data_IF_499276042103
#
_entry.id   IF_499276042103
#
_cell.length_a   1.000
_cell.length_b   1.000
_cell.length_c   1.000
_cell.angle_alpha   90.00
_cell.angle_beta   90.00
_cell.angle_gamma   90.00
#
_symmetry.space_group_name_H-M   'P 1'
#
loop_
_entity.id
_entity.type
_entity.pdbx_description
1 polymer ?
#
# COMPACT_ATOMS: atom_id res chain seq x y z
N UNK A 1 -12.54 8.31 2.37
CA UNK A 1 -11.85 9.89 1.98
C UNK A 1 -12.10 9.95 0.17
N UNK A 2 -11.76 10.19 -0.76
CA UNK A 2 -11.25 10.40 -1.87
C UNK A 2 -9.59 10.04 -1.82
N UNK A 3 -9.11 9.59 -3.20
CA UNK A 3 -7.46 9.44 -3.02
C UNK A 3 -6.73 10.11 -3.02
N UNK A 4 -5.60 10.07 -2.43
CA UNK A 4 -4.52 11.21 -2.27
C UNK A 4 -4.31 12.33 -4.16
N UNK A 5 -4.80 11.38 -5.05
CA UNK A 5 -4.24 11.58 -6.23
C UNK A 5 -5.53 12.56 -6.57
N UNK A 6 -6.47 12.26 -6.03
CA UNK A 6 -8.06 12.84 -6.46
C UNK A 6 -8.27 14.15 -5.18
N UNK A 7 -7.73 14.63 -4.29
CA UNK A 7 -8.44 15.06 -3.09
C UNK A 7 -8.57 16.42 -3.11
N UNK A 8 -9.82 16.58 -3.06
CA UNK A 8 -10.05 18.10 -2.80
C UNK A 8 -10.05 18.69 -1.47
N UNK A 9 -8.07 19.60 -1.84
CA UNK A 9 -7.34 19.94 -0.22
C UNK A 9 -8.37 21.37 0.70
N UNK A 10 -9.54 21.70 -0.27
CA UNK A 10 -10.28 22.58 0.16
C UNK A 10 -11.27 21.90 1.43
N UNK A 11 -11.70 20.84 1.30
CA UNK A 11 -12.32 20.06 1.59
C UNK A 11 -12.68 19.28 2.71
N UNK A 12 -10.92 18.21 2.47
CA UNK A 12 -10.54 16.98 2.62
C UNK A 12 -9.56 17.13 3.29
N UNK A 13 -8.98 16.80 4.44
CA UNK A 13 -7.91 17.01 4.91
C UNK A 13 -7.13 15.84 4.44
N UNK A 14 -5.93 15.98 4.18
CA UNK A 14 -4.53 14.64 4.33
C UNK A 14 -4.46 13.98 5.31
N UNK A 15 -4.02 12.23 5.66
CA UNK A 15 -3.65 11.72 6.57
C UNK A 15 -2.43 12.46 7.30
N UNK A 16 -1.74 12.99 6.56
CA UNK A 16 -0.71 14.07 7.85
C UNK A 16 -1.64 15.09 8.13
N UNK A 17 -2.36 15.94 7.51
CA UNK A 17 -3.13 16.98 8.32
C UNK A 17 -4.10 15.80 9.56
N UNK A 18 -4.76 14.77 9.12
CA UNK A 18 -5.27 14.51 10.49
C UNK A 18 -4.75 13.86 11.16
N UNK A 19 -3.26 13.40 11.25
CA UNK A 19 -2.08 12.68 11.93
C UNK A 19 -1.63 14.26 13.27
N UNK A 20 -1.60 15.07 12.56
CA UNK A 20 -0.96 16.34 12.63
C UNK A 20 -2.35 16.59 14.15
N UNK A 21 -3.61 16.93 13.49
CA UNK A 21 -4.32 17.09 14.64
C UNK A 21 -5.08 15.94 15.83
N UNK A 22 -4.94 15.20 15.15
CA UNK A 22 -4.86 14.05 16.36
C UNK A 22 -4.15 14.24 17.47
N UNK A 23 -2.69 14.16 16.83
CA UNK A 23 -1.18 14.39 17.67
C UNK A 23 -1.38 16.02 18.57
N UNK A 24 -1.50 17.01 18.03
CA UNK A 24 -2.36 18.15 18.91
C UNK A 24 -3.16 17.86 20.10
N UNK A 25 -4.60 17.20 19.85
CA UNK A 25 -5.10 16.74 21.04
C UNK A 25 -4.77 15.87 22.56
N UNK A 26 -4.02 14.66 21.53
CA UNK A 26 -3.64 13.76 22.21
C UNK A 26 -2.46 14.01 23.33
N UNK A 27 -1.91 14.78 22.77
CA UNK A 27 -0.26 14.72 23.88
C UNK A 27 -0.82 15.95 24.81
N UNK A 28 -1.85 16.47 24.69
CA UNK A 28 -2.38 17.18 26.05
C UNK A 28 -2.67 16.05 27.27
N UNK A 29 -2.61 14.96 27.01
CA UNK A 29 -2.63 14.17 28.26
C UNK A 29 -1.69 13.80 28.76
N UNK A 30 -1.00 14.01 30.10
CA UNK A 30 -0.10 13.60 30.70
C UNK A 30 0.25 12.22 30.95
N UNK A 31 -0.90 11.56 30.91
CA UNK A 31 -0.55 10.19 31.31
C UNK A 31 0.31 8.97 29.62
N UNK A 32 0.24 10.12 28.09
CA UNK A 32 0.36 10.07 27.11
C UNK A 32 -0.76 9.66 26.57
N UNK A 33 -0.35 8.57 25.55
CA UNK A 33 -1.77 8.18 24.22
C UNK A 33 -1.13 7.10 23.56
N UNK A 34 -1.92 6.50 22.67
CA UNK A 34 -1.96 5.56 21.51
C UNK A 34 -2.98 6.25 20.50
N UNK A 35 -2.07 5.92 19.10
CA UNK A 35 -2.52 6.43 18.21
C UNK A 35 -2.17 5.72 16.79
N UNK A 36 -3.40 5.20 16.31
CA UNK A 36 -4.07 4.07 14.91
C UNK A 36 -4.27 5.59 13.75
N UNK A 37 -2.53 5.43 12.94
CA UNK A 37 -2.88 5.95 11.29
C UNK A 37 -2.93 4.56 10.06
N UNK A 38 -3.66 4.61 9.66
CA UNK A 38 -4.37 3.79 8.54
C UNK A 38 -4.28 4.42 7.41
N UNK A 39 -3.53 3.89 6.46
CA UNK A 39 -2.94 4.20 5.50
C UNK A 39 -4.33 3.35 4.15
N UNK A 40 -5.24 3.57 4.37
CA UNK A 40 -6.40 2.08 4.35
C UNK A 40 -6.93 2.00 2.78
N UNK A 41 -6.53 3.28 1.66
CA UNK A 41 -6.49 3.02 0.32
C UNK A 41 -5.61 2.85 -0.37
N UNK A 42 -4.64 2.40 0.43
CA UNK A 42 -3.37 1.46 -0.45
C UNK A 42 -3.87 0.06 -1.17
N UNK A 43 -4.57 -0.54 0.18
CA UNK A 43 -5.36 -1.34 -0.30
C UNK A 43 -6.18 -1.89 -1.45
N UNK A 44 -7.01 -0.72 -1.37
CA UNK A 44 -8.38 -0.58 -2.41
C UNK A 44 -7.61 -0.03 -3.79
N UNK A 45 -6.40 0.66 -4.27
CA UNK A 45 -6.04 1.05 -5.04
C UNK A 45 -5.29 -0.81 -5.24
N UNK A 46 -5.01 -1.48 -5.04
CA UNK A 46 -4.77 -2.62 -5.08
C UNK A 46 -5.50 -3.54 -5.49
N UNK A 47 -6.46 -3.69 -5.09
CA UNK A 47 -7.69 -4.54 -5.32
C UNK A 47 -7.89 -3.91 -7.08
N UNK A 48 -7.98 -2.90 -7.37
CA UNK A 48 -8.12 -2.55 -8.80
C UNK A 48 -7.53 -2.12 -10.00
N UNK A 49 -6.26 -3.16 -9.24
CA UNK A 49 -4.81 -3.46 -9.69
C UNK A 49 -4.36 -1.97 -10.36
N UNK A 50 -4.58 -0.55 -9.36
CA UNK A 50 -3.96 0.82 -10.23
C UNK A 50 -2.96 1.15 -8.83
N UNK A 51 -2.05 0.77 -9.81
CA UNK A 51 -0.65 0.79 -8.47
C UNK A 51 -0.04 2.63 -8.63
N UNK A 52 -0.39 3.33 -9.66
CA UNK A 52 -0.48 4.91 -9.68
C UNK A 52 -0.93 5.45 -8.30
N UNK A 53 -1.97 4.78 -7.93
CA UNK A 53 -2.85 5.15 -6.89
C UNK A 53 -2.37 4.73 -5.61
N UNK A 54 -1.85 3.10 -5.92
CA UNK A 54 -1.57 2.31 -4.74
C UNK A 54 -0.14 3.47 -3.84
N UNK A 55 0.72 3.58 -4.68
CA UNK A 55 2.26 4.05 -4.55
C UNK A 55 1.62 5.61 -3.97
N UNK A 56 0.65 6.46 -4.72
CA UNK A 56 0.33 7.80 -4.34
C UNK A 56 0.00 7.54 -2.73
N UNK A 57 -1.45 6.84 -2.24
CA UNK A 57 -1.50 6.37 -1.02
C UNK A 57 -0.29 6.31 -0.22
N UNK A 58 0.50 5.46 -0.38
CA UNK A 58 1.82 4.77 0.24
C UNK A 58 2.62 6.08 0.49
N UNK A 59 2.72 6.99 -0.64
CA UNK A 59 3.77 8.26 -0.05
C UNK A 59 2.81 9.20 0.94
N UNK A 60 1.32 8.89 0.90
CA UNK A 60 0.48 10.12 1.69
C UNK A 60 0.43 9.08 3.03
N UNK A 61 0.67 7.99 3.31
CA UNK A 61 0.96 7.52 4.62
C UNK A 61 2.27 7.79 4.71
N UNK A 62 3.14 7.89 4.17
CA UNK A 62 4.95 8.44 4.48
C UNK A 62 5.08 9.78 5.06
N UNK A 63 4.34 10.58 4.31
CA UNK A 63 4.10 12.05 4.86
C UNK A 63 3.64 11.71 6.09
N UNK A 64 2.07 10.80 6.59
CA UNK A 64 2.05 11.23 7.92
C UNK A 64 2.87 10.38 9.17
N UNK A 65 3.91 9.74 8.50
CA UNK A 65 4.60 9.23 9.50
C UNK A 65 5.49 10.23 10.08
N UNK A 66 6.12 10.69 8.70
CA UNK A 66 7.04 12.00 8.88
C UNK A 66 6.59 13.27 9.73
N UNK A 67 5.14 13.46 9.81
CA UNK A 67 4.78 14.29 10.69
C UNK A 67 4.52 13.74 11.92
N UNK A 68 4.04 12.57 12.36
CA UNK A 68 4.47 11.66 13.68
C UNK A 68 5.81 11.94 14.34
N UNK A 69 6.75 11.63 13.60
CA UNK A 69 8.02 11.90 13.50
C UNK A 69 8.87 13.10 13.99
N UNK A 70 7.85 14.29 13.48
CA UNK A 70 8.20 15.58 14.24
C UNK A 70 7.74 16.18 15.14
N UNK A 71 6.37 15.70 15.12
CA UNK A 71 5.95 15.86 16.29
C UNK A 71 5.81 15.82 18.09
N UNK A 72 6.79 14.27 17.97
CA UNK A 72 6.29 13.99 18.70
C UNK A 72 8.30 12.99 19.42
N UNK A 73 8.34 13.37 20.67
CA UNK A 73 9.87 13.54 21.06
C UNK A 73 10.05 11.83 20.85
N UNK A 74 11.50 11.47 20.16
CA UNK A 74 11.72 10.17 20.41
C UNK A 74 12.09 9.07 21.69
N UNK A 75 12.51 10.10 22.37
CA UNK A 75 12.77 9.39 23.80
C UNK A 75 11.64 8.52 24.47
N UNK A 76 10.25 9.55 24.04
CA UNK A 76 9.00 9.23 24.81
C UNK A 76 7.98 8.60 23.93
N UNK A 77 7.88 8.87 22.74
CA UNK A 77 7.27 7.86 21.47
C UNK A 77 7.57 6.43 21.14
N UNK A 78 7.68 5.15 20.77
CA UNK A 78 7.88 4.09 19.96
C UNK A 78 6.37 5.16 18.87
N UNK A 79 7.49 4.97 17.79
CA UNK A 79 6.47 4.63 16.09
C UNK A 79 6.59 3.78 15.77
N UNK A 80 5.83 2.64 15.51
CA UNK A 80 5.19 1.99 14.97
C UNK A 80 4.97 1.87 13.27
N UNK A 81 5.61 1.26 12.13
CA UNK A 81 4.81 1.24 10.63
C UNK A 81 5.15 -0.49 10.21
N UNK A 82 4.03 -0.97 10.15
CA UNK A 82 3.33 -2.37 9.51
C UNK A 82 2.56 -1.90 8.33
N UNK A 83 2.03 -3.61 7.92
CA UNK A 83 1.07 -3.82 7.15
C UNK A 83 0.46 -4.83 7.43
N UNK A 84 -0.44 -4.90 7.57
CA UNK A 84 -1.78 -6.15 8.09
C UNK A 84 -1.63 -7.33 7.35
N UNK A 85 -1.28 -6.71 5.57
CA UNK A 85 -1.41 -7.78 4.63
C UNK A 85 -0.41 -7.67 3.28
N UNK A 86 -0.10 -8.66 2.35
CA UNK A 86 0.36 -8.08 1.09
C UNK A 86 -0.22 -7.51 0.40
N UNK A 87 -0.03 -7.62 -0.50
CA UNK A 87 -0.82 -7.32 -2.40
C UNK A 87 -0.11 -8.54 -3.48
N UNK A 88 -1.01 -8.57 -3.94
CA UNK A 88 -0.20 -9.67 -5.41
C UNK A 88 0.91 -8.72 -6.16
N UNK A 89 1.28 -7.49 -5.92
CA UNK A 89 2.34 -6.90 -7.28
C UNK A 89 3.93 -7.21 -6.80
N UNK A 90 4.40 -7.32 -7.96
CA UNK A 90 5.56 -7.53 -8.95
C UNK A 90 6.16 -6.29 -8.91
N UNK A 91 7.51 -6.38 -9.34
CA UNK A 91 8.31 -5.59 -9.50
C UNK A 91 9.26 -6.41 -10.72
N UNK A 92 9.04 -5.98 -11.79
CA UNK A 92 9.53 -7.12 -12.68
C UNK A 92 10.76 -6.26 -13.52
N UNK A 93 11.75 -6.94 -13.97
CA UNK A 93 13.13 -6.62 -14.60
C UNK A 93 12.95 -6.42 -15.67
N UNK A 94 13.36 -5.74 -17.23
CA UNK A 94 15.51 -5.27 -16.32
C UNK A 94 15.14 -3.38 -16.61
N UNK A 95 14.90 -3.07 -16.24
CA UNK A 95 14.55 -1.01 -16.63
C UNK A 95 15.91 -0.68 -15.85
N UNK A 96 15.94 0.15 -16.74
CA UNK A 96 17.53 1.08 -16.51
C UNK A 96 16.88 1.99 -14.72
N UNK A 97 18.00 2.24 -14.47
CA UNK A 97 18.24 3.32 -13.11
C UNK A 97 17.32 4.29 -13.68
N UNK A 98 16.58 4.75 -12.59
CA UNK A 98 15.96 6.65 -13.23
C UNK A 98 15.19 6.16 -13.39
N UNK A 99 14.53 5.04 -14.44
CA UNK A 99 13.40 4.53 -15.10
C UNK A 99 12.05 5.17 -14.08
N UNK A 100 11.24 5.11 -14.89
CA UNK A 100 9.67 5.83 -13.79
C UNK A 100 9.05 4.43 -13.64
N UNK A 101 8.87 4.00 -12.12
CA UNK A 101 8.43 2.67 -11.58
C UNK A 101 7.46 2.72 -12.43
N UNK A 102 6.54 3.04 -12.79
CA UNK A 102 5.40 3.00 -13.96
C UNK A 102 5.32 2.68 -15.00
N UNK A 103 6.56 3.12 -15.45
CA UNK A 103 6.62 2.63 -16.78
C UNK A 103 6.80 1.44 -17.73
N UNK A 104 7.54 1.09 -18.68
CA UNK A 104 7.45 0.15 -19.15
C UNK A 104 9.21 -0.72 -18.90
N UNK A 105 8.95 -1.94 -18.45
CA UNK A 105 9.83 -2.43 -18.15
C UNK A 105 11.01 -3.28 -19.24
N UNK A 106 10.39 -3.96 -20.17
CA UNK A 106 10.96 -4.90 -21.41
C UNK A 106 10.04 -4.70 -22.35
N UNK A 107 10.71 -5.61 -23.60
CA UNK A 107 9.94 -6.29 -24.66
C UNK A 107 10.21 -7.55 -24.46
N UNK A 108 8.77 -8.40 -24.08
CA UNK A 108 8.84 -9.97 -24.12
C UNK A 108 9.42 -10.67 -25.49
N UNK A 109 10.64 -11.30 -25.12
CA UNK A 109 10.98 -12.28 -26.02
C UNK A 109 10.42 -13.36 -26.74
N UNK A 110 8.41 -13.76 -26.32
CA UNK A 110 7.85 -14.58 -26.54
C UNK A 110 7.09 -14.09 -27.55
N UNK A 111 6.01 -12.85 -26.95
CA UNK A 111 5.20 -12.25 -27.85
C UNK A 111 5.65 -10.74 -28.24
N UNK A 112 6.90 -10.87 -28.15
CA UNK A 112 7.40 -9.41 -28.79
C UNK A 112 6.82 -8.35 -28.51
N UNK A 113 5.88 -7.89 -27.12
CA UNK A 113 4.52 -7.08 -26.91
C UNK A 113 5.80 -6.92 -25.62
N UNK A 114 5.85 -5.09 -25.59
CA UNK A 114 6.47 -4.59 -24.25
C UNK A 114 5.31 -4.88 -23.05
N UNK A 115 5.77 -5.02 -21.51
CA UNK A 115 5.51 -5.05 -20.43
C UNK A 115 5.83 -4.17 -19.27
N UNK A 116 5.46 -3.79 -18.54
CA UNK A 116 5.66 -2.81 -17.59
C UNK A 116 5.98 -3.28 -16.46
N UNK A 117 6.97 -2.25 -15.64
CA UNK A 117 7.70 -3.10 -14.51
C UNK A 117 6.74 -3.30 -13.10
N UNK A 118 5.67 -2.98 -13.25
CA UNK A 118 4.76 -3.49 -12.26
C UNK A 118 3.41 -4.04 -12.77
N UNK A 119 3.30 -5.66 -12.34
CA UNK A 119 2.46 -6.18 -12.52
C UNK A 119 1.84 -6.80 -11.64
N UNK A 120 0.61 -7.80 -11.63
CA UNK A 120 -0.25 -8.27 -10.37
C UNK A 120 0.04 -9.59 -10.87
N UNK A 121 0.20 -10.57 -9.71
CA UNK A 121 -0.64 -12.16 -9.95
C UNK A 121 -1.98 -11.86 -10.29
N UNK A 122 -3.36 -11.57 -9.76
CA UNK A 122 -4.54 -11.38 -9.85
C UNK A 122 -4.97 -10.07 -9.97
N UNK A 123 -6.51 -10.12 -10.42
CA UNK A 123 -6.83 -9.00 -10.56
C UNK A 123 -7.37 -8.17 -11.44
N UNK A 124 -8.64 -7.32 -11.30
CA UNK A 124 -9.06 -6.70 -12.86
C UNK A 124 -8.48 -6.03 -14.16
N UNK A 125 -7.13 -5.97 -13.72
CA UNK A 125 -6.04 -5.69 -15.04
C UNK A 125 -5.84 -6.93 -15.60
N UNK A 126 -6.42 -8.09 -15.60
CA UNK A 126 -6.14 -9.08 -16.62
C UNK A 126 -6.80 -8.84 -18.13
N UNK A 127 -6.19 -9.33 -18.92
CA UNK A 127 -6.81 -9.25 -20.70
C UNK A 127 -7.19 -10.58 -20.42
N UNK A 128 -8.66 -10.69 -20.88
CA UNK A 128 -9.36 -11.88 -21.00
C UNK A 128 -9.26 -12.76 -22.44
N UNK A 129 -9.16 -12.49 -23.43
CA UNK A 129 -8.40 -12.88 -24.53
C UNK A 129 -7.46 -13.74 -25.44
N UNK A 130 -6.81 -14.52 -23.68
CA UNK A 130 -6.27 -15.55 -24.00
C UNK A 130 -6.94 -17.13 -23.53
N UNK A 131 -8.33 -16.86 -22.62
CA UNK A 131 -8.77 -18.22 -23.13
C UNK A 131 -10.33 -18.26 -24.09
N UNK A 132 -10.49 -18.93 -24.56
CA UNK A 132 -11.85 -19.12 -25.52
C UNK A 132 -12.94 -19.22 -25.25
N UNK A 133 -13.63 -18.51 -24.41
CA UNK A 133 -14.91 -18.63 -23.94
C UNK A 133 -15.70 -16.94 -24.38
N UNK A 134 -16.49 -16.83 -24.83
CA UNK A 134 -17.59 -15.95 -24.92
C UNK A 134 -18.00 -15.50 -24.22
N UNK A 135 -17.78 -14.32 -23.43
CA UNK A 135 -18.61 -13.38 -22.64
C UNK A 135 -19.29 -12.06 -23.52
N UNK A 136 -20.83 -12.21 -22.96
CA UNK A 136 -21.70 -11.36 -23.22
C UNK A 136 -21.05 -10.03 -23.31
N UNK A 137 -21.80 -9.15 -24.40
CA UNK A 137 -22.08 -7.51 -24.16
C UNK A 137 -22.54 -7.33 -22.54
N UNK A 138 -21.69 -6.72 -21.87
CA UNK A 138 -22.23 -5.74 -20.92
C UNK A 138 -21.53 -4.80 -21.03
N UNK A 139 -23.00 -3.53 -21.56
CA UNK A 139 -22.59 -2.51 -21.78
C UNK A 139 -23.34 -2.00 -20.43
N UNK A 140 -22.00 -1.36 -19.42
CA UNK A 140 -21.69 -0.45 -18.36
C UNK A 140 -21.10 0.48 -19.08
N UNK A 141 -22.15 2.03 -19.25
CA UNK A 141 -21.18 3.04 -19.19
C UNK A 141 -20.72 3.34 -17.68
N UNK A 142 -19.41 3.02 -17.79
CA UNK A 142 -18.10 4.22 -16.55
C UNK A 142 -17.53 4.14 -17.00
N UNK A 143 -17.25 5.72 -16.78
CA UNK A 143 -15.74 6.42 -16.75
C UNK A 143 -14.60 6.20 -16.19
N UNK A 144 -14.27 4.45 -16.75
CA UNK A 144 -13.32 4.38 -16.07
C UNK A 144 -11.75 3.92 -16.75
N UNK A 145 -10.56 4.17 -16.22
CA UNK A 145 -9.12 4.76 -17.08
C UNK A 145 -9.11 3.03 -17.95
N UNK A 146 -8.89 3.65 -19.31
CA UNK A 146 -8.94 2.67 -20.49
C UNK A 146 -8.03 1.20 -19.97
N UNK A 147 -8.64 0.24 -20.32
CA UNK A 147 -8.63 -1.05 -20.39
C UNK A 147 -8.18 -1.27 -21.92
N UNK A 148 -7.18 -1.71 -22.62
CA UNK A 148 -6.48 -1.39 -23.57
C UNK A 148 -7.20 -2.62 -24.59
N UNK A 149 -8.23 -2.09 -25.23
CA UNK A 149 -9.04 -3.12 -26.08
C UNK A 149 -8.00 -3.05 -27.12
N UNK A 150 -7.72 -4.02 -27.64
CA UNK A 150 -7.04 -5.08 -29.13
C UNK A 150 -7.86 -6.27 -29.35
N UNK A 151 -8.50 -5.61 -30.44
CA UNK A 151 -9.15 -7.70 -31.06
C UNK A 151 -8.71 -9.02 -31.31
N UNK A 152 -8.79 -9.88 -31.46
CA UNK A 152 -8.71 -11.34 -31.77
C UNK A 152 -7.35 -11.16 -31.84
N UNK A 153 -6.44 -11.88 -31.15
CA UNK A 153 -4.27 -12.11 -31.44
C UNK A 153 -3.89 -10.92 -29.74
N UNK A 154 -3.65 -11.96 -29.08
CA UNK A 154 -2.46 -11.39 -27.94
C UNK A 154 -2.94 -10.53 -26.85
N UNK A 155 -1.70 -10.45 -26.03
CA UNK A 155 -1.84 -9.92 -24.85
C UNK A 155 -1.62 -8.27 -25.19
N UNK A 156 -2.54 -7.60 -24.32
CA UNK A 156 -2.31 -6.18 -25.02
C UNK A 156 -1.17 -5.35 -24.66
N UNK A 157 -0.57 -4.15 -25.61
CA UNK A 157 0.30 -3.60 -25.89
C UNK A 157 0.58 -2.63 -24.91
N UNK A 158 0.75 -2.95 -23.67
CA UNK A 158 0.94 -1.31 -22.85
C UNK A 158 1.62 0.16 -23.28
N UNK A 159 2.49 0.21 -24.11
CA UNK A 159 3.13 1.12 -24.83
C UNK A 159 1.96 2.15 -25.42
N UNK A 160 1.06 1.31 -25.77
CA UNK A 160 0.10 2.40 -26.29
C UNK A 160 -1.00 3.18 -25.32
N UNK A 161 -0.68 2.99 -23.99
CA UNK A 161 -1.44 3.15 -23.16
C UNK A 161 -0.55 4.96 -22.25
N UNK A 162 -1.56 5.48 -21.88
CA UNK A 162 -1.05 6.37 -20.94
C UNK A 162 -0.37 5.93 -19.12
N UNK A 163 0.26 5.48 -19.15
CA UNK A 163 0.95 4.25 -17.67
C UNK A 163 1.48 5.48 -16.66
N UNK A 164 1.28 6.55 -17.09
CA UNK A 164 1.18 7.45 -15.73
C UNK A 164 -0.20 8.10 -15.35
N UNK A 165 -1.24 7.68 -16.05
CA UNK A 165 -2.59 7.84 -15.39
C UNK A 165 -2.46 6.98 -14.33
N UNK A 166 -2.55 7.79 -13.33
CA UNK A 166 -2.89 7.05 -11.70
C UNK A 166 -4.41 5.92 -11.91
N UNK A 167 -4.92 5.99 -13.11
CA UNK A 167 -6.29 5.29 -13.48
C UNK A 167 -5.72 3.86 -13.97
N UNK A 168 -4.45 4.01 -14.63
CA UNK A 168 -4.38 2.61 -15.34
C UNK A 168 -4.13 1.54 -14.23
N UNK A 169 -4.65 0.55 -15.10
CA UNK A 169 -4.65 -0.22 -14.64
C UNK A 169 -3.60 -1.53 -14.81
N UNK A 170 -2.25 -2.05 -14.09
CA UNK A 170 -1.64 -2.61 -14.53
C UNK A 170 -2.09 -4.01 -15.01
N UNK A 171 -0.92 -4.57 -15.61
CA UNK A 171 -1.60 -6.05 -15.87
C UNK A 171 -1.55 -7.14 -15.08
N UNK A 172 -2.74 -8.27 -14.87
CA UNK A 172 -2.40 -9.33 -14.35
C UNK A 172 -2.51 -10.69 -15.30
N UNK A 173 -2.18 -11.90 -13.95
CA UNK A 173 -1.99 -12.67 -14.54
C UNK A 173 -3.34 -13.70 -14.51
N UNK A 174 -3.93 -14.06 -13.47
CA UNK A 174 -5.64 -14.20 -13.20
C UNK A 174 -6.41 -13.21 -13.26
N UNK A 175 -7.16 -13.51 -14.05
CA UNK A 175 -8.43 -12.46 -13.58
C UNK A 175 -9.39 -12.49 -12.71
N UNK A 176 -9.65 -11.42 -11.72
CA UNK A 176 -10.43 -11.31 -10.98
C UNK A 176 -11.06 -9.70 -11.33
N UNK A 177 -12.49 -9.98 -10.67
CA UNK A 177 -13.29 -8.54 -10.18
C UNK A 177 -12.42 -7.57 -9.45
N UNK A 178 -11.41 -8.14 -8.31
CA UNK A 178 -11.17 -7.29 -7.29
C UNK A 178 -9.98 -8.64 -7.15
N UNK A 179 -8.43 -7.86 -7.29
CA UNK A 179 -7.20 -8.44 -6.55
C UNK A 179 -7.87 -9.09 -4.95
N UNK A 180 -6.65 -9.83 -5.08
CA UNK A 180 -6.80 -10.75 -3.56
C UNK A 180 -5.61 -10.23 -3.24
N UNK A 181 -5.65 -10.35 -1.22
CA UNK A 181 -4.52 -9.76 -0.84
C UNK A 181 -3.57 -10.87 -1.18
N UNK A 182 -2.50 -10.78 -0.81
CA UNK A 182 -0.99 -11.91 -0.84
C UNK A 182 -0.94 -12.21 1.04
N UNK A 183 0.04 -13.58 0.68
CA UNK A 183 0.30 -13.69 2.08
C UNK A 183 1.61 -14.08 2.66
N UNK A 184 2.61 -13.47 1.88
CA UNK A 184 3.83 -13.12 2.16
C UNK A 184 3.91 -12.46 3.07
N UNK A 185 4.99 -12.61 4.35
CA UNK A 185 5.71 -11.96 5.38
C UNK A 185 5.48 -10.15 5.03
N UNK A 186 4.85 -9.44 5.76
CA UNK A 186 5.41 -8.20 5.80
C UNK A 186 6.57 -7.71 6.52
N UNK A 187 6.91 -6.30 6.04
CA UNK A 187 8.05 -5.21 6.80
C UNK A 187 7.62 -5.04 8.16
N UNK A 188 8.07 -4.51 9.49
CA UNK A 188 7.89 -4.12 10.38
C UNK A 188 9.06 -3.32 10.89
N UNK A 189 8.44 -1.77 10.80
CA UNK A 189 9.12 -0.56 11.12
C UNK A 189 9.60 0.18 12.99
N UNK A 190 10.33 0.06 13.26
CA UNK A 190 9.99 0.50 14.68
C UNK A 190 10.98 1.93 14.90
N UNK A 191 10.78 2.87 15.74
CA UNK A 191 11.70 3.97 15.94
C UNK A 191 11.08 4.45 17.64
N UNK A 192 11.87 4.73 18.53
CA UNK A 192 11.88 5.48 19.70
C UNK A 192 11.86 3.92 20.81
N UNK A 193 11.49 4.03 22.39
CA UNK A 193 11.76 3.53 23.32
C UNK A 193 11.31 2.06 23.52
N UNK A 194 12.13 0.96 23.23
CA UNK A 194 11.86 -0.49 23.43
C UNK A 194 12.04 -0.98 21.74
N UNK A 195 12.46 -0.25 20.72
CA UNK A 195 12.82 -0.29 18.87
C UNK A 195 13.50 -1.70 19.25
N UNK A 196 14.44 -1.86 20.09
CA UNK A 196 15.15 -3.29 20.03
C UNK A 196 14.65 -4.30 20.09
N UNK A 197 13.13 -4.13 20.58
CA UNK A 197 12.61 -5.86 20.74
C UNK A 197 12.26 -6.31 18.92
N UNK A 198 12.33 -5.54 18.20
CA UNK A 198 11.62 -6.03 16.60
C UNK A 198 13.28 -6.03 15.73
N UNK A 199 13.95 -7.30 15.91
CA UNK A 199 14.95 -7.44 14.90
C UNK A 199 14.51 -8.61 14.64
N UNK A 200 14.07 -9.53 14.91
CA UNK A 200 13.63 -10.82 14.06
C UNK A 200 12.41 -10.80 12.67
N UNK A 201 12.47 -12.32 12.93
CA UNK A 201 11.02 -12.74 12.09
C UNK A 201 9.97 -12.81 13.23
N UNK A 202 8.63 -12.71 13.22
CA UNK A 202 7.47 -12.47 14.38
C UNK A 202 6.36 -12.84 14.05
N UNK A 203 5.22 -13.45 14.57
CA UNK A 203 4.27 -13.59 14.23
C UNK A 203 3.12 -12.06 14.46
N UNK A 204 2.16 -12.06 13.89
CA UNK A 204 1.48 -10.63 13.61
C UNK A 204 0.89 -9.93 15.23
N UNK A 205 0.67 -11.34 15.60
CA UNK A 205 0.34 -11.29 17.27
C UNK A 205 1.27 -10.25 18.23
N UNK A 206 2.92 -10.50 18.14
CA UNK A 206 3.89 -10.11 18.73
C UNK A 206 3.37 -8.68 18.84
N UNK A 207 3.14 -7.92 18.14
CA UNK A 207 3.46 -6.47 17.65
C UNK A 207 2.30 -5.59 18.79
N UNK A 208 1.36 -5.82 19.11
CA UNK A 208 0.48 -5.24 20.16
C UNK A 208 1.29 -5.96 21.21
N UNK A 209 1.35 -7.38 21.49
CA UNK A 209 2.18 -7.53 23.07
C UNK A 209 3.83 -6.67 23.43
N UNK A 210 4.51 -6.45 22.10
CA UNK A 210 5.49 -5.81 22.81
C UNK A 210 5.22 -4.18 22.97
N UNK A 211 4.25 -3.54 22.11
CA UNK A 211 3.85 -2.82 22.64
C UNK A 211 3.52 -2.45 23.79
N UNK A 212 2.25 -3.74 24.36
CA UNK A 212 2.22 -3.33 25.41
C UNK A 212 2.74 -3.58 26.80
N UNK A 213 3.74 -4.21 26.43
CA UNK A 213 5.17 -4.36 27.11
C UNK A 213 5.96 -3.11 27.40
N UNK A 214 6.55 -2.19 26.74
CA UNK A 214 6.79 -0.89 26.51
C UNK A 214 6.51 -0.04 27.16
N UNK A 215 4.95 0.74 26.61
CA UNK A 215 4.16 0.70 27.50
C UNK A 215 3.00 0.81 28.85
N UNK A 216 3.42 -0.28 29.29
CA UNK A 216 3.28 -1.00 30.58
C UNK A 216 1.92 -0.69 30.91
N UNK A 217 1.18 -1.67 29.89
CA UNK A 217 -0.99 -1.65 30.14
C UNK A 217 -0.85 -2.87 29.88
N UNK A 218 -2.00 -3.03 30.01
CA UNK A 218 -2.69 -4.95 30.27
C UNK A 218 -2.07 -5.49 31.10
N UNK A 219 -2.59 -6.68 30.88
CA UNK A 219 -2.35 -7.82 31.99
C UNK A 219 -1.08 -8.62 31.67
N UNK A 220 -0.58 -8.17 30.67
CA UNK A 220 0.90 -9.28 30.52
C UNK A 220 1.96 -8.63 31.18
N UNK A 221 3.08 -9.36 30.79
CA UNK A 221 4.60 -9.03 31.32
C UNK A 221 5.11 -7.61 30.76
N UNK A 222 5.36 -6.61 31.79
CA UNK A 222 5.09 -4.93 31.89
C UNK A 222 6.99 -4.41 31.67
N UNK A 223 7.54 -3.67 31.28
CA UNK A 223 8.68 -3.16 31.89
C UNK A 223 8.63 -2.72 33.06
N UNK A 224 7.51 -1.84 33.69
CA UNK A 224 7.13 -1.28 34.70
C UNK A 224 7.14 -2.20 35.85
N UNK A 225 7.02 -3.55 35.97
CA UNK A 225 6.79 -4.46 36.67
C UNK A 225 8.40 -5.09 37.11
N UNK A 226 9.39 -5.09 36.04
CA UNK A 226 10.34 -6.07 35.51
C UNK A 226 11.72 -5.15 36.88
N UNK A 227 11.51 -4.31 37.07
CA UNK A 227 12.02 -3.15 37.91
C UNK A 227 11.89 -2.80 39.37
N UNK A 228 10.14 -3.91 39.74
CA UNK A 228 9.88 -3.70 41.10
C UNK A 228 10.31 -4.54 42.13
N UNK A 229 11.34 -5.50 41.58
CA UNK A 229 12.15 -6.79 42.24
C UNK A 229 13.42 -6.46 42.39
#
# INVERSE_FOLDING_TARGET
MAYASERNSKMDPSLAEMTKAAIEILQKNEQGFFLLVEGGRIDQAHHENQAGKALSETLELEEAVQVALDLTPSEETMIIVTADHGQALSINGYPSRKSDILGIGDVSGVDNIPYTILLYGNGPGYDAKTVGEEQEKEEENEKGGGVAGGGMGGRSDPSKANLTDVNYRQAAAVPQKSAYHSGEDVSLWVTGPHSHLFTGVYEQSYIAHAMAYAACVGDGLTYCESWSQ
#
